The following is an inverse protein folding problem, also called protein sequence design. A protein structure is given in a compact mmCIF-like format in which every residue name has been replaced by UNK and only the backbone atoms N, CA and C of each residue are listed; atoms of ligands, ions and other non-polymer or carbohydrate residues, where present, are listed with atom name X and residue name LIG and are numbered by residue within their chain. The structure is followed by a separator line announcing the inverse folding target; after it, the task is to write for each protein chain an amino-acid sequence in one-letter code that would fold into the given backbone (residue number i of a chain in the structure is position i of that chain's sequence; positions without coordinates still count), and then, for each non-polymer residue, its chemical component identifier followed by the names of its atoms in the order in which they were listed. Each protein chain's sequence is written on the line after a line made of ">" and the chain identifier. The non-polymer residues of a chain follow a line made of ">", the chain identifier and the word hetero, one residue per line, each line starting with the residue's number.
data_IF_556046094063
#
_entry.id   IF_556046094063
#
_cell.length_a   1.000
_cell.length_b   1.000
_cell.length_c   1.000
_cell.angle_alpha   90.00
_cell.angle_beta   90.00
_cell.angle_gamma   90.00
#
_symmetry.space_group_name_H-M   'P 1'
#
loop_
_entity.id
_entity.type
_entity.pdbx_description
1 polymer ?
#
# COMPACT_ATOMS: atom_id res chain seq x y z
N UNK A 1 -37.04 8.03 1.14
CA UNK A 1 -35.68 8.05 1.06
C UNK A 1 -34.90 9.22 0.67
N UNK A 2 -34.32 9.80 1.20
CA UNK A 2 -33.45 10.56 0.60
C UNK A 2 -32.12 10.21 -0.36
N UNK A 3 -32.60 10.82 -1.26
CA UNK A 3 -31.42 10.61 -2.66
C UNK A 3 -30.69 11.41 -1.99
N UNK A 4 -28.91 11.25 -1.75
CA UNK A 4 -28.24 11.65 -1.61
C UNK A 4 -27.44 11.87 -3.21
N UNK A 5 -27.20 13.07 -3.62
CA UNK A 5 -26.01 12.71 -4.85
C UNK A 5 -24.69 13.07 -4.41
N UNK A 6 -24.12 12.04 -4.79
CA UNK A 6 -22.59 12.47 -4.72
C UNK A 6 -21.96 11.99 -5.41
N UNK A 7 -20.80 13.64 -5.71
CA UNK A 7 -20.16 13.95 -6.32
C UNK A 7 -18.96 12.23 -6.42
N UNK A 8 -19.07 11.97 -7.43
CA UNK A 8 -18.13 10.71 -7.32
C UNK A 8 -16.82 10.88 -8.84
N UNK A 9 -15.37 10.91 -8.41
CA UNK A 9 -14.65 10.23 -9.80
C UNK A 9 -14.07 8.76 -9.17
N UNK A 10 -14.93 8.01 -10.52
CA UNK A 10 -13.68 6.68 -10.47
C UNK A 10 -12.57 6.78 -11.22
N UNK A 11 -11.83 6.26 -10.47
CA UNK A 11 -10.43 5.96 -11.16
C UNK A 11 -10.09 4.66 -11.06
N UNK A 12 -9.68 3.95 -12.40
CA UNK A 12 -9.13 2.65 -12.18
C UNK A 12 -8.03 2.77 -12.05
N UNK A 13 -7.80 1.37 -11.05
CA UNK A 13 -6.14 1.51 -10.94
C UNK A 13 -5.22 0.10 -11.66
N UNK A 14 -4.42 -0.05 -11.79
CA UNK A 14 -3.89 -1.16 -12.43
C UNK A 14 -2.71 -1.69 -11.20
N UNK A 15 -2.77 -3.17 -11.65
CA UNK A 15 -1.56 -3.52 -10.52
C UNK A 15 0.18 -3.40 -10.41
N UNK A 16 0.16 -2.73 -9.58
CA UNK A 16 1.73 -2.29 -9.59
C UNK A 16 1.70 -0.57 -10.07
N UNK A 17 0.53 -0.07 -9.94
CA UNK A 17 0.31 1.42 -10.54
C UNK A 17 0.60 1.88 -9.13
N UNK A 18 1.13 3.20 -9.50
CA UNK A 18 1.43 4.11 -8.31
C UNK A 18 0.78 5.60 -8.20
N UNK A 19 -0.35 5.44 -7.43
CA UNK A 19 -1.20 6.63 -7.55
C UNK A 19 -1.24 7.69 -6.66
N UNK A 20 -1.08 8.70 -6.92
CA UNK A 20 -0.54 9.43 -5.86
C UNK A 20 -1.92 10.24 -4.71
N UNK A 21 -1.92 10.17 -3.59
CA UNK A 21 -3.35 10.65 -2.99
C UNK A 21 -3.10 11.85 -2.53
N UNK A 22 -2.10 12.16 -1.36
CA UNK A 22 -2.30 13.70 -0.94
C UNK A 22 -1.39 13.44 0.29
N UNK A 23 -0.24 14.54 0.34
CA UNK A 23 0.54 14.96 1.43
C UNK A 23 1.14 13.38 1.69
N UNK A 24 2.54 13.63 0.51
CA UNK A 24 3.27 12.43 0.35
C UNK A 24 2.88 11.11 1.15
N UNK A 25 1.40 10.60 0.64
CA UNK A 25 1.16 9.57 0.56
C UNK A 25 0.80 8.77 -0.48
N UNK A 26 1.19 7.53 -1.30
CA UNK A 26 0.42 7.40 -2.24
C UNK A 26 0.11 5.75 -2.26
N UNK A 27 -0.61 5.19 -3.10
CA UNK A 27 -1.27 4.01 -3.34
C UNK A 27 -0.90 2.90 -4.23
N UNK A 28 -0.68 1.26 -3.97
CA UNK A 28 -0.32 0.81 -4.84
C UNK A 28 -0.85 -0.28 -4.64
N UNK A 29 -1.90 -0.73 -5.76
CA UNK A 29 -2.51 -1.97 -5.92
C UNK A 29 -1.42 -3.40 -6.21
N UNK A 30 -1.65 -4.28 -5.38
CA UNK A 30 -1.22 -5.44 -6.09
C UNK A 30 -2.15 -6.51 -5.70
N UNK A 31 -1.71 -7.58 -7.03
CA UNK A 31 -2.68 -8.94 -7.08
C UNK A 31 -2.69 -9.69 -5.60
N UNK A 32 -3.89 -10.23 -5.62
CA UNK A 32 -4.35 -10.92 -4.85
C UNK A 32 -5.06 -12.53 -5.35
N UNK A 33 -4.72 -13.22 -4.55
CA UNK A 33 -5.72 -14.89 -4.94
C UNK A 33 -7.49 -15.46 -4.86
N UNK A 34 -8.28 -15.20 -5.76
CA UNK A 34 -9.11 -15.46 -5.40
C UNK A 34 -9.65 -15.72 -6.68
N UNK A 35 -11.27 -16.19 -7.09
CA UNK A 35 -11.70 -16.43 -7.99
C UNK A 35 -12.40 -15.64 -9.48
N UNK A 36 -12.18 -14.77 -9.30
CA UNK A 36 -12.15 -13.33 -10.04
C UNK A 36 -10.93 -12.56 -10.17
N UNK A 37 -10.95 -11.96 -11.43
CA UNK A 37 -10.01 -10.90 -10.55
C UNK A 37 -9.87 -9.64 -9.66
N UNK A 38 -9.06 -9.91 -8.76
CA UNK A 38 -9.07 -9.53 -7.31
C UNK A 38 -7.47 -8.40 -7.10
N UNK A 39 -7.76 -7.06 -6.10
CA UNK A 39 -6.62 -6.63 -5.90
C UNK A 39 -6.40 -6.05 -4.54
N UNK A 40 -5.39 -6.52 -3.90
CA UNK A 40 -5.45 -5.15 -2.46
C UNK A 40 -4.73 -4.01 -2.65
N UNK A 41 -4.63 -3.27 -1.97
CA UNK A 41 -4.00 -2.20 -1.83
C UNK A 41 -2.41 -2.03 -0.60
N UNK A 42 -1.65 -1.25 -1.21
CA UNK A 42 -0.75 -0.74 0.05
C UNK A 42 -0.52 0.43 -0.16
N UNK A 43 -0.84 1.38 1.09
CA UNK A 43 -0.58 2.68 1.03
C UNK A 43 0.49 2.93 1.37
N UNK A 44 1.59 3.54 1.03
CA UNK A 44 2.86 3.81 1.79
C UNK A 44 2.90 5.45 1.92
N UNK A 45 3.64 5.88 2.51
CA UNK A 45 4.19 7.66 3.15
C UNK A 45 5.61 7.40 2.54
N UNK A 46 5.53 8.61 1.68
CA UNK A 46 6.48 8.94 0.70
C UNK A 46 7.24 9.99 1.60
N UNK A 47 8.93 9.31 1.47
CA UNK A 47 10.13 10.47 2.40
C UNK A 47 10.87 10.80 1.27
N UNK A 48 11.43 12.31 0.95
CA UNK A 48 12.82 12.19 0.24
C UNK A 48 13.94 12.47 1.13
N UNK A 49 15.03 12.16 0.90
CA UNK A 49 16.21 12.27 1.54
C UNK A 49 16.87 12.57 0.80
N UNK A 50 18.01 13.23 1.12
CA UNK A 50 19.05 14.17 0.13
C UNK A 50 20.04 12.59 -0.39
N UNK A 51 20.14 12.70 -1.48
CA UNK A 51 21.27 11.45 -2.25
C UNK A 51 22.30 11.70 -1.68
N UNK A 52 23.45 10.50 -1.60
CA UNK A 52 24.21 9.80 -0.80
C UNK A 52 25.63 11.29 -1.39
N UNK A 53 25.31 11.44 -2.73
CA UNK A 53 26.39 11.72 -3.36
C UNK A 53 26.50 13.51 -3.35
N UNK A 54 25.04 14.04 -2.33
CA UNK A 54 25.31 15.64 -2.22
C UNK A 54 25.32 15.36 -1.03
N UNK A 55 25.21 14.67 0.51
CA UNK A 55 25.46 14.48 1.60
C UNK A 55 26.85 15.64 1.73
N UNK A 56 27.95 15.61 1.21
CA UNK A 56 29.10 16.10 1.67
C UNK A 56 29.20 17.21 1.35
N UNK A 57 28.02 18.40 0.69
CA UNK A 57 27.74 19.31 -0.27
C UNK A 57 27.22 20.59 1.14
N UNK A 58 28.10 21.67 1.00
CA UNK A 58 27.49 22.21 1.78
C UNK A 58 26.08 23.12 1.69
N UNK A 59 24.87 23.76 2.37
CA UNK A 59 23.96 23.92 2.33
C UNK A 59 23.49 25.17 0.66
N UNK A 60 24.21 25.72 0.89
CA UNK A 60 24.59 26.86 -0.31
C UNK A 60 24.37 26.10 -2.05
N UNK A 61 25.42 25.19 -1.68
CA UNK A 61 25.40 24.37 -3.01
C UNK A 61 24.19 23.42 -3.20
N UNK A 62 24.09 22.77 -2.43
CA UNK A 62 22.13 22.30 -2.40
C UNK A 62 21.41 23.18 -2.86
N UNK A 63 21.11 24.08 -2.36
CA UNK A 63 20.24 25.21 -3.03
C UNK A 63 20.48 25.49 -4.38
N UNK A 64 21.45 25.89 -4.67
CA UNK A 64 22.00 26.09 -6.25
C UNK A 64 21.32 24.89 -7.04
N UNK A 65 22.27 23.65 -6.56
CA UNK A 65 21.69 22.53 -7.01
C UNK A 65 20.30 22.44 -7.57
N UNK A 66 19.06 22.44 -6.61
CA UNK A 66 17.86 22.20 -6.38
C UNK A 66 17.11 23.26 -7.21
N UNK A 67 18.11 24.48 -7.30
CA UNK A 67 17.24 25.98 -7.70
C UNK A 67 17.56 25.50 -9.53
N UNK A 68 18.55 25.17 -9.80
CA UNK A 68 18.76 24.12 -11.34
C UNK A 68 17.86 23.03 -11.80
N UNK A 69 17.11 22.84 -11.11
CA UNK A 69 16.34 21.54 -11.27
C UNK A 69 16.86 20.24 -11.07
N UNK A 70 17.98 20.04 -10.80
CA UNK A 70 18.51 18.53 -10.13
C UNK A 70 17.63 17.90 -9.53
N UNK A 71 17.66 16.70 -9.53
CA UNK A 71 16.66 16.05 -8.76
C UNK A 71 18.04 15.56 -7.32
N UNK A 72 17.83 16.29 -6.44
CA UNK A 72 18.75 15.73 -5.62
C UNK A 72 18.26 15.42 -4.10
N UNK A 73 17.20 14.80 -4.36
CA UNK A 73 16.45 13.60 -3.31
C UNK A 73 16.21 12.25 -3.69
N UNK A 74 16.10 11.74 -3.29
CA UNK A 74 15.83 9.93 -3.50
C UNK A 74 14.36 9.67 -2.70
N UNK A 75 13.28 9.29 -3.46
CA UNK A 75 12.25 8.73 -2.68
C UNK A 75 12.56 7.47 -2.03
N UNK A 76 11.94 7.51 -0.81
CA UNK A 76 11.54 6.78 0.05
C UNK A 76 10.57 6.21 0.58
N UNK A 77 9.67 4.89 -0.41
CA UNK A 77 8.57 4.29 -0.15
C UNK A 77 8.41 3.75 1.40
N UNK A 78 7.71 4.21 2.08
CA UNK A 78 7.47 2.81 4.12
C UNK A 78 5.59 2.68 3.71
N UNK A 79 5.64 1.08 3.63
CA UNK A 79 4.65 0.68 3.62
C UNK A 79 3.86 1.05 4.97
N UNK A 80 2.90 1.64 5.07
CA UNK A 80 2.26 2.30 6.52
C UNK A 80 0.94 1.17 6.53
N UNK A 81 -0.36 1.26 5.72
CA UNK A 81 -1.08 0.22 5.81
C UNK A 81 -1.14 -0.73 4.57
N UNK A 82 -2.07 -1.78 4.52
CA UNK A 82 -2.14 -3.03 3.68
C UNK A 82 -3.67 -3.61 3.62
N UNK A 83 -4.08 -3.94 2.80
CA UNK A 83 -5.84 -4.02 2.61
C UNK A 83 -5.70 -5.42 1.91
N UNK A 84 -5.67 -6.32 1.94
CA UNK A 84 -6.23 -7.73 0.71
C UNK A 84 -7.38 -7.91 0.50
N UNK A 85 -8.47 -7.15 0.99
CA UNK A 85 -9.51 -7.36 0.47
C UNK A 85 -10.10 -8.89 0.73
N UNK A 86 -10.77 -9.82 -0.27
CA UNK A 86 -11.28 -10.87 -0.16
C UNK A 86 -9.87 -11.86 -1.09
N UNK A 87 -9.56 -12.90 -0.20
CA UNK A 87 -8.46 -13.55 -0.90
C UNK A 87 -7.97 -14.94 0.17
N UNK A 88 -7.62 -15.74 -0.55
CA UNK A 88 -7.16 -16.73 -0.03
C UNK A 88 -5.41 -16.18 0.40
N UNK A 89 -5.24 -17.49 1.73
CA UNK A 89 -4.20 -17.43 2.54
C UNK A 89 -2.72 -17.09 1.26
N UNK A 90 -2.61 -17.85 0.35
CA UNK A 90 -1.89 -18.41 -0.90
C UNK A 90 -1.04 -16.96 -1.51
N UNK A 91 -1.94 -15.84 -1.03
CA UNK A 91 -1.00 -14.41 -1.32
C UNK A 91 0.15 -14.35 -0.86
N UNK A 92 -0.31 -14.65 0.12
CA UNK A 92 1.25 -14.49 1.55
C UNK A 92 2.57 -15.20 0.67
N UNK A 93 2.23 -16.15 -0.16
CA UNK A 93 3.07 -16.69 -0.78
C UNK A 93 4.06 -16.32 -2.19
N UNK A 94 3.49 -15.11 -1.95
CA UNK A 94 3.52 -14.49 -3.94
C UNK A 94 4.71 -13.33 -3.22
N UNK A 95 5.98 -13.39 -3.20
CA UNK A 95 7.26 -12.62 -3.18
C UNK A 95 6.80 -11.14 -3.43
N UNK A 96 5.84 -11.04 -4.67
CA UNK A 96 5.40 -9.72 -5.60
C UNK A 96 4.70 -8.87 -4.31
N UNK A 97 3.94 -9.89 -3.19
CA UNK A 97 3.53 -9.07 -2.03
C UNK A 97 4.23 -8.58 -0.55
N UNK A 98 5.35 -8.69 -0.93
CA UNK A 98 5.90 -8.50 0.48
C UNK A 98 5.61 -6.92 0.70
N UNK A 99 5.32 -6.10 0.65
CA UNK A 99 5.56 -5.07 0.95
C UNK A 99 4.21 -5.25 1.36
N UNK A 100 3.13 -5.65 1.20
CA UNK A 100 1.74 -5.77 1.91
C UNK A 100 1.84 -6.47 3.47
N UNK A 101 2.80 -7.28 3.84
CA UNK A 101 3.04 -8.44 4.60
C UNK A 101 4.24 -7.41 5.69
N UNK A 102 5.01 -6.40 4.96
CA UNK A 102 5.90 -5.39 5.57
C UNK A 102 5.35 -3.89 6.17
N UNK A 103 4.06 -3.68 5.87
CA UNK A 103 3.14 -3.02 6.57
C UNK A 103 3.21 -2.54 7.82
N UNK A 104 3.06 -1.38 8.48
CA UNK A 104 2.25 -1.48 10.03
C UNK A 104 1.22 -1.93 10.40
N UNK A 105 0.29 -2.29 9.66
CA UNK A 105 -0.81 -2.50 9.86
C UNK A 105 -1.28 -3.18 8.56
N UNK A 106 -1.83 -4.35 8.51
CA UNK A 106 -2.64 -5.67 7.71
C UNK A 106 -3.91 -5.61 8.07
N UNK A 107 -4.70 -5.42 7.07
CA UNK A 107 -5.97 -5.47 7.36
C UNK A 107 -6.17 -6.71 6.14
N UNK A 108 -6.53 -7.80 6.94
CA UNK A 108 -6.58 -9.11 5.91
C UNK A 108 -8.15 -9.53 6.44
N UNK A 109 -8.64 -10.52 5.27
CA UNK A 109 -9.99 -11.44 5.85
C UNK A 109 -9.34 -12.83 6.01
N UNK A 110 -9.88 -13.37 7.02
CA UNK A 110 -9.64 -14.72 7.51
C UNK A 110 -10.89 -15.52 7.18
N UNK A 111 -11.22 -16.18 6.51
CA UNK A 111 -11.63 -17.36 5.93
C UNK A 111 -11.64 -18.65 6.01
N UNK A 112 -11.71 -19.01 7.35
CA UNK A 112 -11.28 -20.69 7.51
C UNK A 112 -12.31 -21.54 7.02
N UNK A 113 -11.35 -22.62 5.63
CA UNK A 113 -12.52 -23.94 5.42
C UNK A 113 -12.98 -24.58 6.36
N UNK A 114 -13.66 -24.38 6.52
CA UNK A 114 -14.81 -25.57 7.09
C UNK A 114 -13.57 -27.01 7.54
N UNK A 115 -13.31 -27.16 8.54
CA UNK A 115 -12.83 -28.37 9.01
C UNK A 115 -13.92 -29.35 9.37
N UNK A 116 -14.20 -30.61 9.07
CA UNK A 116 -15.24 -31.56 9.20
C UNK A 116 -15.17 -31.76 10.70
N UNK A 117 -16.06 -31.19 11.56
CA UNK A 117 -16.36 -31.79 12.92
C UNK A 117 -16.18 -30.76 13.76
N UNK A 118 -16.16 -28.85 13.55
CA UNK A 118 -15.71 -28.01 14.24
C UNK A 118 -17.11 -26.76 14.09
N UNK A 119 -17.42 -26.47 15.15
CA UNK A 119 -18.24 -24.74 15.26
C UNK A 119 -18.25 -23.99 15.16
N UNK A 120 -18.55 -23.49 14.25
CA UNK A 120 -18.72 -22.23 13.90
C UNK A 120 -17.64 -20.76 14.54
N UNK A 121 -17.14 -20.33 13.59
CA UNK A 121 -16.39 -19.29 13.56
C UNK A 121 -17.01 -17.94 12.75
N UNK A 122 -17.37 -16.79 13.35
CA UNK A 122 -17.73 -15.84 12.40
C UNK A 122 -16.81 -14.83 11.87
N UNK A 123 -17.68 -15.06 10.54
CA UNK A 123 -16.80 -14.22 9.20
C UNK A 123 -16.52 -13.15 9.88
N UNK A 124 -15.65 -12.85 10.00
CA UNK A 124 -15.11 -10.95 10.46
C UNK A 124 -13.93 -11.05 10.22
N UNK A 125 -14.00 -9.25 9.48
CA UNK A 125 -12.71 -8.52 9.32
C UNK A 125 -11.80 -8.36 10.64
N UNK A 126 -10.45 -8.65 9.99
CA UNK A 126 -9.92 -8.94 11.41
C UNK A 126 -8.41 -7.57 11.05
N UNK A 127 -8.42 -7.57 11.95
CA UNK A 127 -6.63 -6.14 11.39
C UNK A 127 -5.71 -6.96 12.54
N UNK A 128 -4.46 -7.48 11.62
CA UNK A 128 -2.97 -7.75 12.07
C UNK A 128 -2.56 -6.15 12.41
N UNK A 129 -2.04 -6.61 13.66
CA UNK A 129 -0.29 -5.04 13.89
C UNK A 129 0.51 -5.95 13.66
N UNK A 130 1.42 -5.14 12.80
CA UNK A 130 2.39 -6.11 11.97
C UNK A 130 3.97 -5.33 12.79
N UNK A 131 4.11 -6.11 13.76
CA UNK A 131 5.42 -4.95 14.57
C UNK A 131 6.51 -5.99 14.22
#
# INVERSE_FOLDING_TARGET
>A
MGQVELNLDLLALDVGETYELWNDIVVRPFRTHHVIPSQGYVIYSVRKKLKKEYIHLKGKKIEKLKKSGVEITDIILSPEVAFTGDTTSDYMLDTRNVDSLRANILVTELLQKRMPGHIWADNGLYVAVIS
#
